data_IF_160919644934
#
_entry.id   IF_160919644934
#
_cell.length_a   1.000
_cell.length_b   1.000
_cell.length_c   1.000
_cell.angle_alpha   90.00
_cell.angle_beta   90.00
_cell.angle_gamma   90.00
#
_symmetry.space_group_name_H-M   'P 1'
#
loop_
_entity.id
_entity.type
_entity.pdbx_description
1 polymer ?
#
# COMPACT_ATOMS: atom_id res chain seq x y z
N UNK A 1 39.29 -9.78 -10.30
CA UNK A 1 38.00 -9.46 -10.06
C UNK A 1 37.80 -8.61 -9.16
N UNK A 2 37.00 -7.14 -9.88
CA UNK A 2 36.82 -6.22 -8.77
C UNK A 2 35.49 -6.53 -7.73
N UNK A 3 35.16 -6.46 -7.00
CA UNK A 3 33.87 -6.36 -5.95
C UNK A 3 33.32 -5.46 -6.37
N UNK A 4 31.35 -5.32 -6.86
CA UNK A 4 30.97 -4.73 -6.90
C UNK A 4 30.38 -3.98 -5.66
N UNK A 5 31.15 -2.57 -5.49
CA UNK A 5 30.80 -1.52 -4.72
C UNK A 5 29.20 -1.74 -4.75
N UNK A 6 28.35 -1.95 -3.40
CA UNK A 6 26.49 -1.14 -3.86
C UNK A 6 26.72 -0.12 -2.79
N UNK A 7 26.49 1.07 -4.44
CA UNK A 7 26.20 2.32 -3.45
C UNK A 7 25.19 2.07 -2.93
N UNK A 8 25.17 2.38 -1.14
CA UNK A 8 24.13 2.47 -0.88
C UNK A 8 23.67 3.90 -0.66
N UNK A 9 22.47 4.58 0.04
CA UNK A 9 21.48 5.88 -0.50
C UNK A 9 22.43 6.49 0.41
N UNK A 10 23.31 6.91 -0.09
CA UNK A 10 24.16 8.11 1.10
C UNK A 10 23.36 9.12 0.83
N UNK A 11 22.93 9.53 -0.48
CA UNK A 11 22.30 10.95 -0.80
C UNK A 11 21.31 11.89 1.01
N UNK A 12 20.09 10.71 1.10
CA UNK A 12 19.68 11.69 2.38
C UNK A 12 20.36 11.68 3.37
N UNK A 13 21.32 11.50 3.60
CA UNK A 13 22.39 11.25 4.92
C UNK A 13 23.31 13.08 4.81
N UNK A 14 23.46 12.74 3.50
CA UNK A 14 24.32 14.22 2.97
C UNK A 14 23.50 15.72 2.84
N UNK A 15 22.10 15.45 2.32
CA UNK A 15 20.76 16.75 2.60
C UNK A 15 20.93 17.10 3.78
N UNK A 16 20.60 15.84 4.78
CA UNK A 16 19.67 16.43 6.20
C UNK A 16 21.36 16.83 7.13
N UNK A 17 22.37 16.99 6.20
CA UNK A 17 23.67 17.48 7.26
C UNK A 17 23.54 18.81 6.71
N UNK A 18 23.61 18.86 5.22
CA UNK A 18 24.21 20.12 4.43
C UNK A 18 22.56 21.00 5.31
N UNK A 19 21.12 21.23 5.42
CA UNK A 19 20.29 21.65 5.88
C UNK A 19 20.51 22.18 7.16
N UNK A 20 20.70 21.01 8.37
CA UNK A 20 21.64 21.31 9.24
C UNK A 20 22.73 22.50 9.36
N UNK A 21 24.01 22.26 8.62
CA UNK A 21 25.03 23.17 8.62
C UNK A 21 24.45 25.00 8.03
N UNK A 22 23.64 24.72 7.35
CA UNK A 22 23.08 26.10 7.09
C UNK A 22 21.88 26.68 7.84
N UNK A 23 21.39 25.66 8.70
CA UNK A 23 20.42 26.36 9.86
C UNK A 23 21.42 26.91 11.11
N UNK A 24 22.76 26.26 10.99
CA UNK A 24 23.79 26.68 12.27
C UNK A 24 24.43 27.85 12.09
N UNK A 25 24.34 28.12 10.64
CA UNK A 25 24.66 28.99 10.13
C UNK A 25 24.02 30.80 9.96
N UNK A 26 22.74 30.14 9.58
CA UNK A 26 21.67 31.24 10.19
C UNK A 26 21.38 31.59 11.79
N UNK A 27 21.29 30.79 12.20
CA UNK A 27 21.18 30.39 13.56
C UNK A 27 22.28 31.33 14.29
N UNK A 28 23.69 31.47 13.78
CA UNK A 28 24.92 32.15 14.14
C UNK A 28 24.80 33.98 13.52
N UNK A 29 24.52 34.09 12.40
CA UNK A 29 24.14 34.90 11.97
C UNK A 29 22.75 35.80 12.58
N UNK A 30 21.99 35.08 13.22
CA UNK A 30 20.47 36.13 13.60
C UNK A 30 20.78 35.88 14.85
N UNK A 31 21.50 35.15 15.81
CA UNK A 31 21.63 35.20 17.29
C UNK A 31 19.91 34.63 18.09
N UNK A 32 19.47 33.76 17.15
CA UNK A 32 18.31 33.59 17.23
C UNK A 32 17.80 31.98 17.41
N UNK A 33 17.84 31.07 18.17
CA UNK A 33 18.16 29.56 17.56
C UNK A 33 15.88 29.40 16.59
N UNK A 34 16.27 28.88 15.64
CA UNK A 34 15.04 28.30 15.33
C UNK A 34 14.51 26.63 15.80
N UNK A 35 13.68 26.97 16.55
CA UNK A 35 13.26 25.72 17.65
C UNK A 35 12.37 24.94 16.27
N UNK A 36 11.32 25.71 15.73
CA UNK A 36 10.54 25.47 14.81
C UNK A 36 11.25 24.98 13.34
N UNK A 37 12.26 25.47 13.08
CA UNK A 37 13.01 25.18 11.72
C UNK A 37 13.58 23.73 12.24
N UNK A 38 14.17 23.16 13.10
CA UNK A 38 14.82 22.30 13.80
C UNK A 38 13.93 20.94 13.93
N UNK A 39 12.54 21.18 14.16
CA UNK A 39 11.50 20.50 14.00
C UNK A 39 10.68 19.73 13.44
N UNK A 40 10.98 20.62 12.09
CA UNK A 40 10.61 20.46 10.57
C UNK A 40 11.59 19.45 9.75
N UNK A 41 13.32 19.63 10.14
CA UNK A 41 14.07 18.76 9.62
C UNK A 41 13.79 17.48 10.12
N UNK A 42 14.15 17.74 11.36
CA UNK A 42 14.02 15.92 12.25
C UNK A 42 12.62 15.57 11.85
N UNK A 43 11.59 15.99 11.85
CA UNK A 43 9.96 15.62 11.12
C UNK A 43 10.29 14.92 9.70
N UNK A 44 11.02 15.57 8.94
CA UNK A 44 11.22 15.62 7.34
C UNK A 44 12.25 14.18 7.20
N UNK A 45 12.89 14.06 8.43
CA UNK A 45 14.23 13.02 8.44
C UNK A 45 13.36 11.71 8.68
N UNK A 46 12.27 11.68 9.60
CA UNK A 46 11.60 10.64 10.15
C UNK A 46 10.96 10.35 8.71
N UNK A 47 10.09 10.88 8.42
CA UNK A 47 9.05 10.78 7.44
C UNK A 47 9.97 10.55 6.13
N UNK A 48 11.32 10.53 6.01
CA UNK A 48 12.51 10.22 4.96
C UNK A 48 12.28 8.98 5.31
N UNK A 49 12.70 8.61 6.35
CA UNK A 49 13.50 7.09 6.63
C UNK A 49 11.89 6.08 6.89
N UNK A 50 10.71 6.89 6.49
CA UNK A 50 9.85 5.74 6.73
C UNK A 50 9.68 5.56 5.82
N UNK A 51 10.01 6.41 4.75
CA UNK A 51 9.95 5.98 3.48
C UNK A 51 10.77 4.38 2.88
N UNK A 52 10.22 3.83 2.73
CA UNK A 52 10.86 2.33 2.74
C UNK A 52 11.90 2.44 1.43
N UNK A 53 13.09 2.56 2.03
CA UNK A 53 14.37 2.47 0.64
C UNK A 53 14.39 1.51 -0.10
N UNK A 54 13.98 1.85 -1.71
CA UNK A 54 12.97 0.29 -2.25
C UNK A 54 13.88 -0.43 -2.12
N UNK A 55 13.46 -1.57 -1.60
CA UNK A 55 14.12 -2.79 -1.58
C UNK A 55 13.78 -3.23 -3.06
N UNK A 56 15.07 -3.19 -3.50
CA UNK A 56 15.64 -3.54 -4.78
C UNK A 56 16.04 -4.91 -4.71
N UNK A 57 15.69 -5.87 -4.08
CA UNK A 57 15.42 -6.99 -3.60
C UNK A 57 14.01 -7.31 -3.25
N UNK A 58 13.28 -8.06 -4.27
CA UNK A 58 11.86 -8.95 -4.05
C UNK A 58 10.96 -8.54 -4.87
N UNK A 59 10.71 -7.14 -5.48
CA UNK A 59 10.12 -7.05 -6.72
C UNK A 59 10.48 -7.01 -7.89
N UNK A 60 11.07 -7.94 -8.86
CA UNK A 60 11.71 -7.52 -10.15
C UNK A 60 10.43 -7.26 -10.66
N UNK A 61 10.21 -6.21 -11.16
CA UNK A 61 8.94 -5.14 -11.98
C UNK A 61 8.86 -5.95 -13.22
N UNK A 62 9.58 -6.74 -13.91
CA UNK A 62 9.61 -7.89 -14.80
C UNK A 62 8.54 -8.79 -14.39
N UNK A 63 8.77 -9.42 -12.84
CA UNK A 63 8.07 -10.28 -12.53
C UNK A 63 6.77 -9.96 -12.26
N UNK A 64 6.30 -8.54 -11.71
CA UNK A 64 4.58 -7.78 -11.70
C UNK A 64 4.54 -7.97 -13.26
N UNK A 65 5.26 -7.51 -13.88
CA UNK A 65 4.35 -7.51 -15.67
C UNK A 65 4.36 -8.34 -15.99
N UNK A 66 5.02 -9.64 -15.76
CA UNK A 66 4.87 -10.52 -16.77
C UNK A 66 3.07 -11.75 -15.45
N UNK A 67 3.11 -11.24 -13.99
CA UNK A 67 2.00 -11.47 -13.53
C UNK A 67 0.52 -10.72 -13.86
N UNK A 68 1.23 -9.62 -13.90
CA UNK A 68 -0.10 -8.66 -15.03
C UNK A 68 -0.51 -9.19 -15.71
N UNK A 69 0.28 -9.83 -16.72
CA UNK A 69 0.10 -10.09 -18.09
C UNK A 69 -0.78 -11.36 -17.68
N UNK A 70 -0.25 -12.41 -17.14
CA UNK A 70 -0.88 -13.46 -16.89
C UNK A 70 -2.06 -13.91 -16.45
N UNK A 71 -2.44 -12.43 -15.25
CA UNK A 71 -3.67 -12.27 -14.40
C UNK A 71 -4.85 -11.97 -15.65
N UNK A 72 -4.50 -10.60 -16.58
CA UNK A 72 -5.24 -10.27 -17.56
C UNK A 72 -5.31 -11.44 -18.80
N UNK A 73 -4.46 -11.86 -18.64
CA UNK A 73 -5.03 -13.23 -19.83
C UNK A 73 -6.06 -14.18 -19.42
N UNK A 74 -6.15 -14.66 -18.20
CA UNK A 74 -6.78 -15.29 -17.11
C UNK A 74 -8.12 -14.71 -17.54
N UNK A 75 -8.23 -13.44 -16.75
CA UNK A 75 -9.74 -12.67 -16.91
C UNK A 75 -9.68 -12.55 -17.93
N UNK A 76 -9.54 -12.32 -19.21
CA UNK A 76 -9.64 -12.38 -20.86
C UNK A 76 -10.63 -13.65 -21.09
N UNK A 77 -10.35 -14.96 -20.18
CA UNK A 77 -10.24 -16.24 -21.16
C UNK A 77 -11.72 -16.15 -20.15
N UNK A 78 -11.63 -16.01 -18.63
CA UNK A 78 -12.99 -15.84 -17.61
C UNK A 78 -14.54 -15.48 -18.41
N UNK A 79 -13.67 -13.76 -19.03
CA UNK A 79 -14.82 -13.51 -19.35
C UNK A 79 -15.60 -13.88 -20.98
N UNK A 80 -14.09 -14.25 -21.69
CA UNK A 80 -15.23 -14.98 -22.60
C UNK A 80 -15.81 -16.27 -22.72
N UNK A 81 -15.75 -17.22 -21.36
CA UNK A 81 -16.35 -18.04 -20.42
C UNK A 81 -17.82 -17.74 -20.19
N UNK A 82 -17.86 -16.44 -19.34
CA UNK A 82 -19.27 -15.74 -19.04
C UNK A 82 -19.69 -15.41 -20.17
N UNK A 83 -19.79 -14.83 -21.18
CA UNK A 83 -20.61 -14.11 -21.84
C UNK A 83 -21.29 -15.57 -22.71
N UNK A 84 -20.95 -16.29 -22.83
CA UNK A 84 -21.57 -17.90 -23.33
C UNK A 84 -22.86 -17.90 -21.83
N UNK A 85 -22.31 -18.27 -20.78
CA UNK A 85 -22.98 -18.44 -19.65
C UNK A 85 -23.88 -17.55 -19.02
N UNK A 86 -24.09 -15.45 -19.46
CA UNK A 86 -24.63 -14.81 -18.92
C UNK A 86 -25.72 -14.65 -20.45
N UNK A 87 -25.87 -15.37 -21.36
CA UNK A 87 -26.45 -15.63 -21.99
C UNK A 87 -28.26 -15.97 -21.63
N UNK A 88 -28.16 -16.82 -20.59
CA UNK A 88 -29.55 -17.41 -20.15
C UNK A 88 -29.90 -16.20 -18.45
N UNK A 89 -30.63 -16.11 -18.72
CA UNK A 89 -31.05 -15.23 -17.76
C UNK A 89 -31.56 -14.70 -16.02
N UNK A 90 -31.55 -16.25 -16.39
CA UNK A 90 -31.52 -16.83 -14.74
C UNK A 90 -30.04 -17.02 -14.34
N UNK A 91 -29.47 -17.70 -14.84
CA UNK A 91 -27.67 -17.82 -14.55
C UNK A 91 -27.37 -16.15 -14.27
N UNK A 92 -27.67 -15.61 -15.11
CA UNK A 92 -27.22 -14.01 -15.06
C UNK A 92 -27.72 -13.24 -13.97
N UNK A 93 -28.97 -13.79 -13.48
CA UNK A 93 -29.15 -13.48 -12.08
C UNK A 93 -28.75 -13.74 -11.11
N UNK A 94 -28.48 -14.93 -11.10
CA UNK A 94 -27.76 -15.86 -10.04
C UNK A 94 -26.14 -15.20 -9.71
N UNK A 95 -25.45 -15.13 -11.02
CA UNK A 95 -23.88 -14.31 -11.37
C UNK A 95 -24.01 -13.08 -10.38
N UNK A 96 -25.28 -12.09 -10.59
CA UNK A 96 -25.15 -10.87 -10.45
C UNK A 96 -25.48 -10.71 -8.78
N UNK A 97 -26.35 -11.96 -8.32
CA UNK A 97 -26.55 -12.05 -6.78
C UNK A 97 -25.65 -12.26 -6.04
N UNK A 98 -24.58 -13.34 -6.68
CA UNK A 98 -22.88 -13.92 -5.86
C UNK A 98 -22.11 -13.23 -6.03
N UNK A 99 -21.70 -12.11 -7.23
CA UNK A 99 -21.08 -10.86 -7.09
C UNK A 99 -21.57 -9.79 -6.33
N UNK A 100 -22.73 -9.27 -5.93
CA UNK A 100 -22.83 -8.44 -4.75
C UNK A 100 -22.56 -9.24 -3.55
N UNK A 101 -22.50 -10.39 -3.46
CA UNK A 101 -22.04 -10.88 -2.02
C UNK A 101 -20.54 -10.92 -1.92
N UNK A 102 -19.44 -11.64 -3.04
CA UNK A 102 -18.21 -11.59 -2.91
C UNK A 102 -17.52 -10.47 -3.90
N UNK A 103 -18.33 -9.66 -4.31
CA UNK A 103 -17.39 -8.23 -4.49
C UNK A 103 -16.78 -7.50 -3.43
N UNK A 104 -17.56 -7.01 -2.67
CA UNK A 104 -16.58 -6.52 -1.13
C UNK A 104 -15.86 -7.06 -0.52
N UNK A 105 -15.88 -8.56 -0.42
CA UNK A 105 -14.70 -9.18 0.05
C UNK A 105 -13.41 -9.29 -0.89
N UNK A 106 -13.55 -9.05 -1.68
CA UNK A 106 -12.62 -9.63 -3.30
C UNK A 106 -11.65 -7.82 -2.94
N UNK A 107 -12.92 -6.79 -3.38
CA UNK A 107 -12.12 -5.45 -3.21
C UNK A 107 -12.15 -4.68 -2.22
N UNK A 108 -12.03 -5.23 -0.87
CA UNK A 108 -11.89 -4.83 0.52
C UNK A 108 -10.00 -5.10 0.69
N UNK A 109 -9.86 -3.77 0.98
CA UNK A 109 -8.70 -3.67 1.35
C UNK A 109 -8.23 -4.33 2.73
N UNK A 110 -7.15 -4.22 3.07
CA UNK A 110 -5.88 -5.11 4.21
C UNK A 110 -7.32 -4.11 5.74
N UNK A 111 -7.42 -2.96 5.68
CA UNK A 111 -7.69 -2.42 6.57
C UNK A 111 -9.57 -2.67 6.79
N UNK A 112 -9.99 -2.19 5.55
CA UNK A 112 -11.50 -3.05 5.31
C UNK A 112 -11.52 -4.17 6.00
N UNK A 113 -10.42 -5.27 5.23
CA UNK A 113 -11.06 -6.84 6.06
C UNK A 113 -10.68 -6.65 7.51
N UNK A 114 -9.76 -6.17 8.07
CA UNK A 114 -9.56 -6.07 9.90
C UNK A 114 -11.08 -5.48 10.41
N UNK A 115 -11.38 -4.62 10.22
CA UNK A 115 -12.85 -4.03 10.72
C UNK A 115 -14.07 -5.01 10.23
N UNK A 116 -13.61 -5.76 9.31
CA UNK A 116 -14.92 -6.80 8.71
C UNK A 116 -14.77 -8.58 9.87
N UNK A 117 -13.45 -8.43 10.17
CA UNK A 117 -12.62 -9.43 11.18
C UNK A 117 -13.42 -9.25 12.39
N UNK A 118 -12.92 -7.79 13.09
CA UNK A 118 -13.55 -7.65 14.45
C UNK A 118 -14.93 -7.48 14.39
N UNK A 119 -15.70 -6.93 13.09
CA UNK A 119 -17.39 -7.41 13.54
C UNK A 119 -17.47 -9.26 13.26
N UNK A 120 -17.39 -9.75 14.32
CA UNK A 120 -17.71 -10.66 13.99
C UNK A 120 -19.42 -10.86 14.66
N UNK A 121 -20.96 -11.85 13.50
CA UNK A 121 -21.66 -11.93 14.02
C UNK A 121 -22.14 -12.09 15.32
N UNK A 122 -21.79 -12.27 16.12
CA UNK A 122 -22.32 -13.11 17.39
C UNK A 122 -23.69 -13.16 17.59
N UNK A 123 -23.95 -14.64 17.11
CA UNK A 123 -24.83 -15.46 18.03
C UNK A 123 -25.78 -14.24 18.38
N UNK A 124 -26.56 -14.07 17.98
CA UNK A 124 -27.77 -13.55 19.10
C UNK A 124 -28.63 -14.66 19.53
N UNK A 125 -28.69 -15.13 20.77
CA UNK A 125 -29.29 -15.91 21.12
C UNK A 125 -30.99 -14.89 21.88
N UNK A 126 -31.98 -15.82 20.92
CA UNK A 126 -33.39 -15.19 20.94
C UNK A 126 -34.11 -15.46 22.42
N UNK A 127 -34.72 -14.02 22.84
CA UNK A 127 -34.86 -13.60 24.30
C UNK A 127 -35.93 -15.06 24.89
N UNK A 128 -35.73 -15.52 26.04
CA UNK A 128 -36.21 -16.25 26.88
C UNK A 128 -37.51 -15.41 26.69
N UNK A 129 -38.68 -15.62 26.55
CA UNK A 129 -40.07 -15.67 27.11
C UNK A 129 -40.59 -15.92 28.32
N UNK A 130 -40.87 -15.46 29.60
CA UNK A 130 -41.32 -16.20 30.12
C UNK A 130 -42.76 -15.89 31.00
#
# INVERSE_FOLDING_TARGET
MGGIQKDEPQGGADLFQFLNSMLQEVEGESGIPDVELRSKIEALRTETQKVPQASTSGVNEREVNNSLEFVSAKLAKVKAMLENVESDPDVKAILQDSAALWMPVITANADQRRAASSTSPGHQTPPSTK
#
